data_IF_339464591159
#
_entry.id   IF_339464591159
#
_cell.length_a   1.000
_cell.length_b   1.000
_cell.length_c   1.000
_cell.angle_alpha   90.00
_cell.angle_beta   90.00
_cell.angle_gamma   90.00
#
_symmetry.space_group_name_H-M   'P 1'
#
loop_
_entity.id
_entity.type
_entity.pdbx_description
1 polymer ?
#
# COMPACT_ATOMS: atom_id res chain seq x y z
N UNK A 1 0.06 29.18 -11.73
CA UNK A 1 -0.84 27.58 -11.98
C UNK A 1 0.02 26.92 -10.72
N UNK A 2 -1.04 26.82 -10.18
CA UNK A 2 -0.92 26.07 -8.56
C UNK A 2 -1.19 24.54 -9.77
N UNK A 3 0.37 24.01 -9.27
CA UNK A 3 0.55 22.83 -9.57
C UNK A 3 -0.22 21.91 -8.48
N UNK A 4 -1.25 20.68 -8.44
CA UNK A 4 -1.91 20.14 -7.74
C UNK A 4 -0.60 18.93 -7.07
N UNK A 5 -0.21 19.46 -6.20
CA UNK A 5 0.91 18.50 -5.98
C UNK A 5 -0.64 17.11 -5.02
N UNK A 6 -0.29 16.32 -5.64
CA UNK A 6 -0.27 15.20 -4.99
C UNK A 6 0.36 14.68 -3.96
N UNK A 7 -0.28 14.78 -2.54
CA UNK A 7 0.23 14.91 -1.31
C UNK A 7 0.61 13.07 -1.22
N UNK A 8 1.60 12.80 -1.05
CA UNK A 8 1.54 11.37 -0.68
C UNK A 8 1.53 11.03 0.92
N UNK A 9 0.19 10.45 1.23
CA UNK A 9 -0.61 10.06 2.47
C UNK A 9 0.49 8.89 3.08
N UNK A 10 1.45 8.84 4.20
CA UNK A 10 1.86 8.22 4.38
C UNK A 10 0.76 8.07 5.88
N UNK A 11 0.63 6.44 6.11
CA UNK A 11 -0.12 5.99 6.99
C UNK A 11 1.04 4.70 7.58
N UNK A 12 1.62 4.55 8.73
CA UNK A 12 2.10 3.41 9.69
C UNK A 12 1.13 2.87 10.07
N UNK A 13 1.45 1.72 10.24
CA UNK A 13 -0.17 0.53 10.72
C UNK A 13 0.48 -0.28 12.16
N UNK A 14 0.62 -0.53 13.11
CA UNK A 14 1.17 -1.47 14.01
C UNK A 14 -0.12 -3.04 13.25
N UNK A 15 0.21 -3.94 13.44
CA UNK A 15 -0.62 -5.02 13.38
C UNK A 15 -1.31 -5.36 14.22
N UNK A 16 -0.70 -5.48 15.45
CA UNK A 16 -0.85 -5.57 16.73
C UNK A 16 -2.10 -4.75 17.17
N UNK A 17 -2.14 -3.50 17.35
CA UNK A 17 -3.02 -2.82 17.20
C UNK A 17 -4.50 -2.70 16.97
N UNK A 18 -4.65 -3.68 15.30
CA UNK A 18 -5.92 -3.56 14.59
C UNK A 18 -6.35 -4.82 14.31
N UNK A 19 -5.88 -5.83 15.39
CA UNK A 19 -5.89 -7.39 15.58
C UNK A 19 -7.72 -7.63 14.89
N UNK A 20 -8.50 -7.15 14.92
CA UNK A 20 -10.08 -7.36 14.81
C UNK A 20 -10.03 -6.99 12.78
N UNK A 21 -9.89 -5.76 12.46
CA UNK A 21 -10.17 -5.42 11.05
C UNK A 21 -8.20 -6.05 10.08
N UNK A 22 -7.63 -6.45 11.22
CA UNK A 22 -6.56 -7.01 9.87
C UNK A 22 -6.56 -8.69 9.87
N UNK A 23 -7.29 -9.06 10.65
CA UNK A 23 -7.44 -10.55 10.89
C UNK A 23 -7.54 -11.28 9.63
N UNK A 24 -8.37 -10.62 8.72
CA UNK A 24 -8.13 -10.99 7.35
C UNK A 24 -7.02 -10.93 6.00
N UNK A 25 -6.15 -10.13 6.89
CA UNK A 25 -5.08 -10.01 5.62
C UNK A 25 -3.65 -11.29 6.36
N UNK A 26 -3.05 -11.51 6.20
CA UNK A 26 -2.24 -12.50 6.17
C UNK A 26 -1.06 -11.72 6.25
N UNK A 27 -0.38 -11.15 6.92
CA UNK A 27 0.83 -10.49 6.36
C UNK A 27 1.99 -11.54 6.74
N UNK A 28 2.99 -12.07 6.16
CA UNK A 28 3.57 -13.05 6.00
C UNK A 28 5.25 -12.31 6.34
N UNK A 29 5.38 -11.51 6.51
CA UNK A 29 6.33 -10.99 6.64
C UNK A 29 6.52 -9.11 6.98
N UNK A 30 7.74 -8.27 7.47
CA UNK A 30 7.52 -7.34 7.79
C UNK A 30 9.33 -6.28 7.34
N UNK A 31 9.23 -5.90 6.29
CA UNK A 31 8.02 -4.79 6.72
C UNK A 31 7.07 -5.27 4.96
N UNK A 32 5.82 -5.32 5.42
CA UNK A 32 4.73 -5.26 4.52
C UNK A 32 4.45 -3.66 3.79
N UNK A 33 4.61 -2.95 2.84
CA UNK A 33 3.63 -2.45 2.18
C UNK A 33 2.78 -2.03 1.27
N UNK A 34 1.84 -1.46 0.90
CA UNK A 34 0.64 -1.59 0.48
C UNK A 34 0.70 0.07 -0.35
N UNK A 35 0.60 0.25 -1.49
CA UNK A 35 0.51 1.47 -2.47
C UNK A 35 -0.75 1.36 -2.93
N UNK A 36 -1.93 2.43 -2.59
CA UNK A 36 -2.78 2.99 -3.23
C UNK A 36 -2.66 3.97 -4.23
N UNK A 37 -3.11 4.05 -5.08
CA UNK A 37 -3.47 4.96 -6.53
C UNK A 37 -4.54 5.91 -5.74
N UNK A 38 -4.46 7.58 -6.09
CA UNK A 38 -5.42 8.74 -6.19
C UNK A 38 -6.60 8.04 -6.63
N UNK A 39 -6.92 7.14 -7.70
CA UNK A 39 -7.76 6.43 -8.28
C UNK A 39 -8.40 5.75 -7.58
N UNK A 40 -8.24 5.17 -6.30
CA UNK A 40 -8.94 4.36 -5.62
C UNK A 40 -8.15 2.56 -6.36
N UNK A 41 -6.74 2.53 -7.07
CA UNK A 41 -6.76 1.46 -7.51
C UNK A 41 -5.39 1.16 -6.59
N UNK A 42 -5.10 -0.55 -5.85
CA UNK A 42 -4.43 -0.94 -5.56
C UNK A 42 -3.60 -1.11 -6.58
N UNK A 43 -2.06 -0.65 -5.95
CA UNK A 43 -1.53 -0.93 -7.04
C UNK A 43 0.03 -1.66 -6.72
N UNK A 44 0.10 -1.94 -5.62
CA UNK A 44 0.93 -2.72 -4.72
C UNK A 44 0.64 -3.09 -3.23
N UNK A 45 1.03 -4.32 -3.12
CA UNK A 45 1.03 -5.01 -1.67
C UNK A 45 1.80 -6.12 -1.67
N UNK A 46 2.51 -6.04 -0.78
CA UNK A 46 3.68 -7.38 0.00
C UNK A 46 4.83 -6.67 0.72
N UNK A 47 5.54 -7.66 1.04
CA UNK A 47 6.47 -7.72 1.56
C UNK A 47 7.79 -7.19 0.72
N UNK A 48 8.84 -6.29 1.66
CA UNK A 48 9.67 -5.70 1.11
C UNK A 48 10.86 -5.86 1.62
N UNK A 49 12.27 -6.20 1.13
CA UNK A 49 13.32 -5.84 2.03
C UNK A 49 13.38 -4.48 2.36
N UNK A 50 14.01 -3.96 3.46
CA UNK A 50 13.98 -2.56 4.24
C UNK A 50 15.35 -1.91 3.35
N UNK A 51 15.35 -1.30 1.98
CA UNK A 51 15.99 -0.57 1.49
C UNK A 51 15.39 0.52 0.70
N UNK A 52 16.10 1.95 1.20
CA UNK A 52 15.26 2.65 0.63
C UNK A 52 15.20 2.72 -1.13
N UNK A 53 16.17 2.40 -1.59
CA UNK A 53 16.25 2.29 -3.08
C UNK A 53 14.62 1.49 -3.28
N UNK A 54 14.56 0.68 -2.82
CA UNK A 54 13.85 -0.26 -3.43
C UNK A 54 11.90 0.07 -2.76
N UNK A 55 12.10 0.91 -1.93
CA UNK A 55 10.44 1.95 -1.46
C UNK A 55 10.76 2.40 -2.66
N UNK A 56 11.52 3.82 -3.10
CA UNK A 56 11.61 4.91 -3.78
C UNK A 56 11.02 4.56 -5.72
N UNK A 57 11.71 2.82 -5.83
CA UNK A 57 11.33 2.72 -6.52
C UNK A 57 9.86 2.08 -7.40
N UNK A 58 9.37 1.12 -5.85
CA UNK A 58 7.68 1.01 -5.61
C UNK A 58 7.10 2.31 -6.24
N UNK A 59 7.33 3.28 -5.41
CA UNK A 59 6.70 4.53 -5.05
C UNK A 59 6.38 5.29 -6.86
N UNK A 60 7.58 5.24 -7.18
CA UNK A 60 8.29 5.57 -8.79
C UNK A 60 6.96 4.94 -9.85
N UNK A 61 6.86 3.72 -9.88
CA UNK A 61 6.39 2.47 -10.61
C UNK A 61 4.69 3.30 -10.53
N UNK A 62 4.23 2.88 -9.25
CA UNK A 62 2.93 3.65 -8.79
C UNK A 62 2.76 4.75 -9.41
N UNK A 63 3.05 6.03 -9.39
CA UNK A 63 2.82 6.91 -9.88
C UNK A 63 2.83 6.93 -11.37
N UNK A 64 4.22 6.24 -11.85
CA UNK A 64 3.77 6.27 -13.21
C UNK A 64 2.64 5.54 -13.94
N UNK A 65 1.91 4.68 -13.24
CA UNK A 65 0.96 3.71 -13.34
C UNK A 65 1.05 1.96 -14.09
N UNK A 66 2.04 2.28 -13.54
CA UNK A 66 2.75 0.69 -13.58
C UNK A 66 2.32 -0.51 -13.46
N UNK A 67 2.09 0.14 -11.85
CA UNK A 67 1.68 -1.43 -10.55
C UNK A 67 0.34 -1.31 -10.56
N UNK A 68 -0.05 -2.63 -11.02
CA UNK A 68 -1.60 -2.74 -10.71
C UNK A 68 -1.62 -4.05 -10.15
N UNK A 69 -2.67 -4.49 -9.08
CA UNK A 69 -3.05 -5.54 -8.37
C UNK A 69 -4.30 -5.93 -8.94
N UNK A 70 -3.68 -7.78 -9.47
CA UNK A 70 -5.17 -8.11 -9.96
C UNK A 70 -6.46 -8.29 -8.92
N UNK A 71 -7.56 -8.39 -9.42
CA UNK A 71 -8.65 -8.23 -8.73
C UNK A 71 -8.95 -9.06 -7.78
N UNK A 72 -8.30 -10.39 -7.57
CA UNK A 72 -8.40 -11.24 -6.69
C UNK A 72 -7.16 -10.78 -5.15
N UNK A 73 -5.81 -10.29 -5.64
CA UNK A 73 -4.85 -9.90 -4.75
C UNK A 73 -5.13 -8.46 -4.17
N UNK A 74 -6.24 -7.24 -4.87
CA UNK A 74 -6.58 -6.62 -4.74
C UNK A 74 -7.42 -6.68 -2.85
N UNK A 75 -8.50 -7.83 -3.33
CA UNK A 75 -9.85 -8.06 -2.44
C UNK A 75 -8.87 -8.33 -1.24
N UNK A 76 -8.03 -9.38 -0.73
CA UNK A 76 -7.27 -9.65 0.14
C UNK A 76 -6.61 -8.31 1.37
N UNK A 77 -6.49 -7.32 0.21
CA UNK A 77 -6.26 -5.82 1.39
C UNK A 77 -7.18 -4.97 1.34
N UNK A 78 -8.43 -5.41 1.04
CA UNK A 78 -9.66 -4.54 1.35
C UNK A 78 -9.83 -3.99 2.84
N UNK A 79 -9.61 -4.92 3.43
CA UNK A 79 -10.24 -4.44 5.01
C UNK A 79 -9.09 -3.03 5.80
N UNK A 80 -7.44 -2.49 4.98
CA UNK A 80 -7.01 -1.85 5.06
C UNK A 80 -7.61 -0.38 4.45
N UNK A 81 -8.93 -0.02 3.75
CA UNK A 81 -9.73 0.88 4.21
C UNK A 81 -10.18 1.04 5.01
N UNK A 82 -10.51 0.23 5.89
CA UNK A 82 -11.13 0.59 7.30
C UNK A 82 -10.36 1.52 8.59
N UNK A 83 -9.06 1.25 8.60
CA UNK A 83 -8.18 1.73 9.19
C UNK A 83 -7.30 3.07 8.67
N UNK A 84 -7.60 3.70 7.77
CA UNK A 84 -7.20 4.76 7.56
C UNK A 84 -7.84 6.12 7.60
#
# INVERSE_FOLDING_TARGET
>A
MQSEQHEHKWHWTDVEDHDEALSEIDVQGFPSIVIWSSTGQWCFAGTIEPRTDTLLRLIRSSLADELRLTGSEAHHWQALQQIR
#
